data_IF_914434594061
#
_entry.id   IF_914434594061
#
_cell.length_a   1.000
_cell.length_b   1.000
_cell.length_c   1.000
_cell.angle_alpha   90.00
_cell.angle_beta   90.00
_cell.angle_gamma   90.00
#
_symmetry.space_group_name_H-M   'P 1'
#
loop_
_entity.id
_entity.type
_entity.pdbx_description
1 polymer ?
#
# COMPACT_ATOMS: atom_id res chain seq x y z
N UNK A 1 -15.87 -41.91 52.77
CA UNK A 1 -16.12 -41.61 51.28
C UNK A 1 -15.54 -40.78 50.76
N UNK A 2 -15.14 -40.17 50.17
CA UNK A 2 -14.11 -38.78 49.51
C UNK A 2 -14.85 -38.57 48.29
N UNK A 3 -15.85 -37.43 48.02
CA UNK A 3 -16.18 -36.80 47.08
C UNK A 3 -15.82 -35.58 46.75
N UNK A 4 -14.51 -35.76 46.99
CA UNK A 4 -13.98 -34.01 46.92
C UNK A 4 -13.07 -33.91 45.39
N UNK A 5 -12.43 -35.07 45.03
CA UNK A 5 -11.29 -34.76 44.09
C UNK A 5 -12.01 -34.39 42.40
N UNK A 6 -13.65 -34.48 42.53
CA UNK A 6 -14.38 -34.71 41.42
C UNK A 6 -14.61 -33.10 40.98
N UNK A 7 -14.13 -32.24 41.51
CA UNK A 7 -14.74 -30.96 41.56
C UNK A 7 -13.57 -30.00 41.17
N UNK A 8 -12.43 -30.33 41.34
CA UNK A 8 -10.83 -29.70 41.39
C UNK A 8 -10.29 -29.76 39.77
N UNK A 9 -11.39 -30.58 38.93
CA UNK A 9 -11.25 -31.16 37.52
C UNK A 9 -11.74 -30.46 36.32
N UNK A 10 -12.73 -29.46 36.91
CA UNK A 10 -13.96 -28.66 36.05
C UNK A 10 -13.00 -27.05 35.80
N UNK A 11 -12.31 -26.96 36.75
CA UNK A 11 -11.73 -25.13 36.13
C UNK A 11 -10.87 -24.92 35.58
N UNK A 12 -10.50 -26.14 34.69
CA UNK A 12 -9.21 -25.76 33.89
C UNK A 12 -9.39 -26.20 32.63
N UNK A 13 -11.02 -25.85 32.35
CA UNK A 13 -11.20 -25.33 31.01
C UNK A 13 -11.74 -24.09 30.22
N UNK A 14 -10.88 -22.93 31.37
CA UNK A 14 -11.29 -21.61 30.77
C UNK A 14 -9.99 -21.38 29.83
N UNK A 15 -10.34 -22.06 28.51
CA UNK A 15 -9.41 -22.26 27.26
C UNK A 15 -9.40 -20.71 27.29
N UNK A 16 -8.37 -20.10 26.70
CA UNK A 16 -7.95 -18.95 25.88
C UNK A 16 -8.84 -18.49 24.94
N UNK A 17 -9.64 -18.08 24.69
CA UNK A 17 -10.33 -17.21 23.42
C UNK A 17 -9.51 -16.31 23.12
N UNK A 18 -8.46 -16.17 22.63
CA UNK A 18 -7.85 -15.35 21.74
C UNK A 18 -9.14 -14.82 20.81
N UNK A 19 -9.22 -13.43 21.13
CA UNK A 19 -10.19 -12.61 20.85
C UNK A 19 -9.14 -12.20 18.91
N UNK A 20 -9.51 -12.88 18.08
CA UNK A 20 -8.87 -12.57 16.60
C UNK A 20 -10.11 -11.05 16.47
N UNK A 21 -8.97 -10.14 16.72
CA UNK A 21 -9.77 -8.90 16.13
C UNK A 21 -10.31 -8.99 14.47
N UNK A 22 -10.95 -9.76 14.35
CA UNK A 22 -11.02 -9.97 12.80
C UNK A 22 -11.23 -8.67 11.99
N UNK A 23 -10.83 -8.06 11.22
CA UNK A 23 -11.32 -6.99 10.34
C UNK A 23 -12.06 -7.21 9.62
N UNK A 24 -13.08 -6.48 9.84
CA UNK A 24 -14.68 -6.29 8.94
C UNK A 24 -13.91 -5.49 7.93
N UNK A 25 -13.53 -6.17 6.28
CA UNK A 25 -13.44 -4.94 5.16
C UNK A 25 -14.64 -4.58 4.93
N UNK A 26 -14.73 -3.19 3.90
CA UNK A 26 -15.64 -2.95 3.43
C UNK A 26 -16.29 -4.17 2.19
N UNK A 27 -17.34 -4.78 2.29
CA UNK A 27 -17.88 -4.91 1.11
C UNK A 27 -17.56 -4.81 -0.47
N UNK A 28 -17.25 -5.93 -0.96
CA UNK A 28 -17.23 -5.76 -2.73
C UNK A 28 -18.17 -6.51 -3.11
N UNK A 29 -19.52 -5.63 -4.22
CA UNK A 29 -20.39 -6.47 -4.90
C UNK A 29 -20.16 -7.52 -5.49
N UNK A 30 -20.37 -8.45 -5.91
CA UNK A 30 -20.42 -9.23 -6.84
C UNK A 30 -21.02 -9.12 -8.34
N UNK A 31 -21.01 -8.97 -9.17
CA UNK A 31 -21.90 -9.04 -10.38
C UNK A 31 -21.88 -9.95 -11.29
N UNK A 32 -23.07 -10.82 -11.78
CA UNK A 32 -22.42 -11.80 -13.07
C UNK A 32 -22.15 -11.13 -13.95
N UNK A 33 -20.70 -11.60 -14.31
CA UNK A 33 -20.44 -11.00 -15.77
C UNK A 33 -19.72 -12.81 -16.48
N UNK A 34 -19.59 -12.54 -17.53
CA UNK A 34 -19.14 -13.35 -18.26
C UNK A 34 -18.50 -12.81 -19.87
N UNK A 35 -17.18 -13.26 -20.04
CA UNK A 35 -16.76 -12.54 -21.22
C UNK A 35 -16.24 -13.90 -22.41
N UNK A 36 -16.44 -14.13 -23.53
CA UNK A 36 -15.77 -15.04 -24.56
C UNK A 36 -14.64 -14.44 -24.61
N UNK A 37 -13.51 -15.10 -24.78
CA UNK A 37 -12.08 -14.78 -24.58
C UNK A 37 -11.64 -15.87 -25.05
N UNK A 38 -11.03 -16.00 -26.47
CA UNK A 38 -10.92 -16.74 -27.64
C UNK A 38 -11.34 -18.21 -27.67
N UNK A 39 -12.77 -18.24 -27.15
CA UNK A 39 -13.86 -19.33 -27.27
C UNK A 39 -13.90 -20.07 -25.56
N UNK A 40 -13.27 -19.17 -24.87
CA UNK A 40 -13.21 -19.61 -23.58
C UNK A 40 -14.33 -18.89 -22.66
N UNK A 41 -15.27 -19.20 -22.25
CA UNK A 41 -16.55 -18.38 -21.25
C UNK A 41 -15.76 -17.86 -20.02
N UNK A 42 -15.06 -16.94 -19.83
CA UNK A 42 -14.18 -16.12 -18.50
C UNK A 42 -15.31 -15.36 -17.57
N UNK A 43 -15.79 -15.70 -16.09
CA UNK A 43 -16.40 -15.21 -15.39
C UNK A 43 -15.52 -14.73 -14.87
N UNK A 44 -16.04 -13.06 -14.41
CA UNK A 44 -15.61 -11.92 -13.80
C UNK A 44 -16.51 -11.24 -13.22
N UNK A 45 -16.66 -11.32 -11.97
CA UNK A 45 -17.90 -10.78 -10.75
C UNK A 45 -17.42 -9.56 -10.78
N UNK A 46 -16.00 -8.84 -10.76
CA UNK A 46 -15.61 -7.90 -10.54
C UNK A 46 -15.37 -7.02 -11.64
N UNK A 47 -16.40 -6.62 -13.27
CA UNK A 47 -15.62 -6.61 -14.34
C UNK A 47 -16.07 -4.89 -14.05
N UNK A 48 -17.20 -4.55 -13.29
CA UNK A 48 -17.78 -3.47 -12.89
C UNK A 48 -16.28 -2.71 -12.25
N UNK A 49 -15.23 -3.05 -11.43
CA UNK A 49 -14.52 -1.92 -11.06
C UNK A 49 -13.53 -1.64 -12.39
N UNK A 50 -13.57 -2.09 -13.44
CA UNK A 50 -12.37 -1.32 -14.50
C UNK A 50 -13.42 0.36 -14.90
N UNK A 51 -14.48 0.62 -15.01
CA UNK A 51 -14.85 1.71 -14.89
C UNK A 51 -14.66 2.43 -13.54
N UNK A 52 -13.65 2.80 -13.64
CA UNK A 52 -13.06 3.41 -12.34
C UNK A 52 -13.39 4.84 -12.43
N UNK A 53 -13.97 5.91 -13.38
CA UNK A 53 -15.44 6.93 -13.57
C UNK A 53 -16.37 6.50 -12.90
N UNK A 54 -17.24 5.71 -12.98
CA UNK A 54 -18.31 5.51 -12.49
C UNK A 54 -18.40 5.21 -10.95
N UNK A 55 -19.87 6.01 -10.49
CA UNK A 55 -20.16 6.65 -9.25
C UNK A 55 -19.86 5.25 -8.49
N UNK A 56 -20.62 4.00 -8.85
CA UNK A 56 -20.26 2.96 -8.08
C UNK A 56 -18.58 2.60 -7.69
N UNK A 57 -17.64 2.37 -8.42
CA UNK A 57 -16.38 2.41 -8.57
C UNK A 57 -15.96 3.41 -7.49
N UNK A 58 -15.58 4.79 -7.74
CA UNK A 58 -15.54 6.00 -6.77
C UNK A 58 -15.86 5.41 -5.51
N UNK A 59 -17.19 5.27 -5.22
CA UNK A 59 -18.01 4.87 -3.70
C UNK A 59 -17.24 4.57 -3.13
N UNK A 60 -16.75 2.85 -4.04
CA UNK A 60 -15.94 1.63 -3.70
C UNK A 60 -14.54 2.17 -3.13
N UNK A 61 -14.18 2.57 -4.44
CA UNK A 61 -12.70 3.25 -3.65
C UNK A 61 -12.51 4.08 -2.75
N UNK A 62 -13.31 4.92 -2.56
CA UNK A 62 -13.63 5.54 -1.12
C UNK A 62 -13.80 4.49 0.30
N UNK A 63 -14.54 3.70 0.28
CA UNK A 63 -14.99 3.26 1.66
C UNK A 63 -13.72 2.30 1.61
N UNK A 64 -13.05 1.68 0.67
CA UNK A 64 -11.73 1.20 0.66
C UNK A 64 -10.79 2.08 1.33
N UNK A 65 -10.49 3.49 1.16
CA UNK A 65 -9.41 4.06 1.46
C UNK A 65 -10.14 4.79 2.66
N UNK A 66 -11.07 4.90 3.32
CA UNK A 66 -11.63 5.15 4.57
C UNK A 66 -11.33 4.29 5.84
N UNK A 67 -11.45 2.79 5.10
CA UNK A 67 -11.08 1.71 5.93
C UNK A 67 -9.48 1.57 6.37
N UNK A 68 -8.66 1.56 5.26
CA UNK A 68 -7.14 1.46 4.85
C UNK A 68 -6.49 2.49 6.14
N UNK A 69 -7.18 3.83 5.90
CA UNK A 69 -6.61 5.06 6.52
C UNK A 69 -6.92 5.03 8.16
N UNK A 70 -8.28 4.66 8.44
CA UNK A 70 -8.52 4.42 9.87
C UNK A 70 -7.84 3.26 10.66
N UNK A 71 -7.43 2.37 9.78
CA UNK A 71 -6.42 1.21 10.04
C UNK A 71 -4.79 1.63 10.20
N UNK A 72 -4.54 2.65 9.41
CA UNK A 72 -2.75 3.35 9.54
C UNK A 72 -3.12 4.66 10.26
N UNK A 73 -3.86 5.12 10.16
CA UNK A 73 -3.38 6.18 11.41
C UNK A 73 -3.86 6.21 12.96
N UNK A 74 -4.43 5.01 12.76
CA UNK A 74 -4.62 4.24 14.40
C UNK A 74 -2.76 2.86 14.96
N UNK A 75 -2.21 3.12 14.20
CA UNK A 75 -0.72 1.97 13.62
C UNK A 75 0.19 2.86 14.98
N UNK A 76 0.84 2.67 16.11
CA UNK A 76 1.80 3.10 16.63
C UNK A 76 2.89 3.25 15.90
N UNK A 77 3.03 2.32 14.75
CA UNK A 77 4.49 2.37 13.85
C UNK A 77 4.70 2.93 12.52
N UNK A 78 3.35 3.70 12.10
CA UNK A 78 3.11 5.11 11.33
C UNK A 78 3.91 6.16 11.78
N UNK A 79 4.14 6.81 12.73
CA UNK A 79 5.17 7.96 13.16
C UNK A 79 6.53 7.28 12.87
N UNK A 80 6.61 6.32 13.66
CA UNK A 80 8.25 5.94 13.55
C UNK A 80 9.06 5.58 12.22
N UNK A 81 8.07 5.01 11.77
CA UNK A 81 8.25 4.53 10.20
C UNK A 81 8.58 6.09 9.07
N UNK A 82 7.56 6.79 9.13
CA UNK A 82 7.43 7.96 8.33
C UNK A 82 8.52 8.80 8.70
N UNK A 83 9.27 8.95 10.31
CA UNK A 83 10.18 9.88 10.42
C UNK A 83 11.87 8.74 10.23
N UNK A 84 11.68 7.67 10.16
CA UNK A 84 12.53 6.46 10.02
C UNK A 84 13.40 7.22 8.31
N UNK A 85 12.24 6.74 7.90
CA UNK A 85 11.85 6.85 6.18
C UNK A 85 12.69 8.48 5.79
N UNK A 86 11.76 9.46 5.90
CA UNK A 86 12.31 10.80 6.00
C UNK A 86 13.94 10.99 5.79
N UNK A 87 14.21 10.49 7.37
CA UNK A 87 16.01 10.84 7.42
C UNK A 87 16.61 9.64 6.37
N UNK A 88 16.38 9.27 5.89
CA UNK A 88 16.56 8.31 4.63
C UNK A 88 16.76 9.13 3.38
N UNK A 89 15.51 9.45 2.95
CA UNK A 89 14.72 10.37 1.54
C UNK A 89 15.43 11.75 1.47
N UNK A 90 15.65 12.30 2.59
CA UNK A 90 15.87 13.78 2.52
C UNK A 90 17.57 13.47 1.99
N UNK A 91 17.71 12.53 1.46
CA UNK A 91 19.29 12.56 0.61
C UNK A 91 19.56 13.11 -0.74
N UNK A 92 20.21 13.68 -1.14
CA UNK A 92 20.75 14.30 -2.64
C UNK A 92 21.16 13.74 -3.41
N UNK A 93 20.32 13.09 -4.52
CA UNK A 93 20.80 12.11 -5.74
C UNK A 93 21.03 12.86 -6.90
N UNK A 94 22.24 12.06 -7.99
CA UNK A 94 22.49 12.31 -9.19
C UNK A 94 22.80 11.31 -9.90
N UNK A 95 22.18 11.33 -11.07
CA UNK A 95 22.25 10.29 -12.20
C UNK A 95 23.70 10.60 -12.38
N UNK A 96 24.27 9.66 -13.43
CA UNK A 96 25.77 9.46 -14.31
C UNK A 96 25.45 10.15 -15.31
N UNK A 97 26.32 11.16 -15.45
CA UNK A 97 26.35 12.13 -16.27
C UNK A 97 26.25 11.42 -17.68
N UNK A 98 26.04 11.85 -18.97
CA UNK A 98 25.35 11.96 -20.23
C UNK A 98 25.75 12.94 -21.19
N UNK A 99 26.98 12.61 -22.05
CA UNK A 99 27.27 13.99 -23.43
C UNK A 99 26.35 14.51 -24.38
N UNK A 100 25.75 15.38 -24.35
CA UNK A 100 24.92 15.52 -25.91
C UNK A 100 25.50 16.53 -26.51
N UNK A 101 26.82 16.26 -27.72
CA UNK A 101 27.41 17.06 -28.34
C UNK A 101 28.14 17.80 -27.35
N UNK A 102 28.23 19.35 -26.69
CA UNK A 102 29.53 19.66 -25.80
C UNK A 102 29.04 20.00 -24.42
N UNK A 103 27.86 19.69 -24.40
CA UNK A 103 27.04 19.87 -23.21
C UNK A 103 26.94 18.74 -22.41
N UNK A 104 27.19 18.35 -20.78
CA UNK A 104 27.09 17.37 -20.21
C UNK A 104 26.05 17.30 -19.44
N UNK A 105 24.87 16.75 -19.55
CA UNK A 105 23.51 16.67 -18.48
C UNK A 105 23.68 15.40 -17.48
N UNK A 106 22.51 15.81 -16.60
CA UNK A 106 22.32 15.07 -15.88
C UNK A 106 20.86 15.58 -14.69
N UNK A 107 20.63 14.49 -14.44
CA UNK A 107 19.35 14.17 -13.73
C UNK A 107 19.82 14.30 -11.81
N UNK A 108 19.12 15.55 -11.27
CA UNK A 108 19.84 15.86 -9.77
C UNK A 108 17.80 15.88 -8.93
N UNK A 109 18.23 15.55 -8.07
CA UNK A 109 17.25 15.85 -6.88
C UNK A 109 18.12 16.09 -5.21
N UNK A 110 17.25 16.94 -4.64
CA UNK A 110 17.79 17.64 -3.52
C UNK A 110 17.38 16.72 -3.27
N UNK A 111 16.70 15.92 -2.64
CA UNK A 111 15.97 14.90 -1.94
C UNK A 111 14.36 15.74 -1.41
N UNK A 112 14.26 16.94 -1.34
CA UNK A 112 12.90 17.69 -1.24
C UNK A 112 12.09 17.43 -2.36
N UNK A 113 12.40 17.39 -3.53
CA UNK A 113 11.76 17.70 -5.10
C UNK A 113 11.26 16.21 -5.34
N UNK A 114 9.89 16.49 -5.37
CA UNK A 114 9.02 15.20 -5.96
C UNK A 114 9.41 14.48 -7.26
N UNK A 115 10.09 15.11 -7.73
CA UNK A 115 11.02 14.67 -9.49
C UNK A 115 12.52 14.94 -9.45
N UNK A 116 13.03 14.09 -9.97
CA UNK A 116 14.84 15.13 -10.22
C UNK A 116 14.20 16.15 -11.96
N UNK A 117 15.36 17.05 -11.46
CA UNK A 117 15.37 18.39 -12.54
C UNK A 117 16.51 17.43 -13.51
N UNK A 118 16.47 17.66 -15.16
CA UNK A 118 17.88 17.83 -15.87
C UNK A 118 18.35 18.99 -15.75
N UNK A 119 19.95 18.89 -15.22
CA UNK A 119 20.63 19.85 -15.28
C UNK A 119 21.80 19.46 -16.35
N UNK A 120 22.74 21.15 -16.80
CA UNK A 120 23.18 21.08 -17.71
C UNK A 120 24.52 21.58 -16.80
N UNK A 121 25.92 21.21 -17.19
CA UNK A 121 26.72 21.72 -16.56
C UNK A 121 27.34 22.37 -18.04
N UNK A 122 27.70 23.61 -17.16
CA UNK A 122 28.15 24.36 -18.43
C UNK A 122 30.00 23.93 -18.58
N UNK A 123 30.62 23.75 -19.45
CA UNK A 123 31.70 23.66 -19.48
C UNK A 123 32.84 25.44 -19.51
N UNK A 124 33.29 25.44 -18.57
CA UNK A 124 34.10 27.06 -18.09
C UNK A 124 35.58 26.52 -18.99
N UNK A 125 35.84 25.87 -19.50
CA UNK A 125 36.92 25.38 -20.19
C UNK A 125 37.14 25.14 -21.27
N UNK A 126 36.13 24.65 -22.29
CA UNK A 126 36.03 23.89 -23.22
C UNK A 126 36.54 24.89 -24.60
N UNK A 127 37.93 24.74 -24.84
CA UNK A 127 38.59 25.10 -26.26
C UNK A 127 38.29 23.97 -27.34
#
# INVERSE_FOLDING_TARGET
>A
MNRLPIILSLVLIISCSKETNQMEYPESNKKYFVENIHGYDVEDSYRWLEDFTSEESLDWVKRQNEFTNQFIENSEYKKPIAEYLSGIWDSDSQSTPFKVKEKTFFYYNDGSWQQSKLMVQKCDECE
#
